data_IF_011412207319
#
_entry.id   IF_011412207319
#
_cell.length_a   1.000
_cell.length_b   1.000
_cell.length_c   1.000
_cell.angle_alpha   90.00
_cell.angle_beta   90.00
_cell.angle_gamma   90.00
#
_symmetry.space_group_name_H-M   'P 1'
#
loop_
_entity.id
_entity.type
_entity.pdbx_description
1 polymer ?
#
# COMPACT_ATOMS: atom_id res chain seq x y z
N UNK A 1 -9.09 23.98 -1.77
CA UNK A 1 -8.30 23.53 -2.42
C UNK A 1 -6.39 23.56 -1.17
N UNK A 2 -6.28 22.74 -1.34
CA UNK A 2 -4.94 22.40 -0.78
C UNK A 2 -3.48 22.22 -1.28
N UNK A 3 -2.71 22.58 -1.28
CA UNK A 3 -1.26 22.67 -1.65
C UNK A 3 -0.57 21.89 -1.05
N UNK A 4 -0.32 20.24 -2.11
CA UNK A 4 1.24 19.30 -1.75
C UNK A 4 2.02 19.46 -2.27
N UNK A 5 3.04 18.76 -2.15
CA UNK A 5 4.70 19.10 -2.80
C UNK A 5 4.54 18.38 -3.71
N UNK A 6 5.07 18.23 -5.03
CA UNK A 6 5.33 17.27 -5.86
C UNK A 6 6.91 17.12 -5.94
N UNK A 7 7.57 16.33 -5.85
CA UNK A 7 8.43 15.36 -5.53
C UNK A 7 9.01 14.72 -6.35
N UNK A 8 10.42 14.38 -7.06
CA UNK A 8 10.51 13.10 -7.96
C UNK A 8 11.86 12.34 -7.17
N UNK A 9 11.07 11.08 -6.99
CA UNK A 9 11.95 10.19 -6.50
C UNK A 9 11.75 8.63 -7.80
N UNK A 10 12.90 7.74 -7.50
CA UNK A 10 12.84 6.72 -8.62
C UNK A 10 12.80 6.90 -9.87
N UNK A 11 12.53 8.12 -10.46
CA UNK A 11 12.49 8.85 -11.83
C UNK A 11 10.92 9.01 -12.15
N UNK A 12 10.36 8.41 -10.67
CA UNK A 12 8.34 9.19 -10.63
C UNK A 12 8.45 10.18 -9.59
N UNK A 13 7.38 11.03 -10.56
CA UNK A 13 6.34 12.11 -9.82
C UNK A 13 5.92 11.61 -8.95
N UNK A 14 5.45 12.33 -7.66
CA UNK A 14 4.99 11.48 -6.65
C UNK A 14 4.46 13.03 -5.85
N UNK A 15 3.42 13.11 -5.35
CA UNK A 15 2.32 13.82 -4.61
C UNK A 15 2.69 12.93 -3.35
N UNK A 16 3.52 14.23 -2.86
CA UNK A 16 3.49 14.42 -1.37
C UNK A 16 2.05 14.33 -0.70
N UNK A 17 1.56 13.41 0.22
CA UNK A 17 0.46 13.16 0.97
C UNK A 17 0.39 13.54 1.95
N UNK A 18 2.06 13.60 3.05
CA UNK A 18 2.19 13.73 4.37
C UNK A 18 2.41 12.82 5.01
N UNK A 19 2.62 12.58 6.31
CA UNK A 19 2.61 11.41 7.46
C UNK A 19 2.05 10.69 7.68
N UNK A 20 1.79 9.66 7.54
CA UNK A 20 0.82 8.58 8.28
C UNK A 20 0.45 8.69 9.26
N UNK A 21 -0.91 8.67 9.57
CA UNK A 21 -1.34 9.17 10.72
C UNK A 21 -0.99 8.21 11.82
N UNK A 22 -0.39 6.53 11.99
CA UNK A 22 -0.06 6.07 12.28
C UNK A 22 1.05 5.79 12.76
N UNK A 23 1.96 6.53 12.14
CA UNK A 23 3.36 6.56 12.01
C UNK A 23 4.29 7.87 11.59
N UNK A 24 5.38 8.03 12.08
CA UNK A 24 6.65 9.40 11.76
C UNK A 24 7.02 8.93 11.12
N UNK A 25 7.39 7.43 11.05
CA UNK A 25 9.08 7.24 10.25
C UNK A 25 8.16 6.94 8.94
N UNK A 26 6.86 6.88 8.47
CA UNK A 26 6.53 6.85 7.15
C UNK A 26 5.67 8.02 6.63
N UNK A 27 5.67 8.16 5.34
CA UNK A 27 5.05 9.05 4.30
C UNK A 27 4.32 8.53 3.55
N UNK A 28 2.79 8.93 3.50
CA UNK A 28 2.01 8.49 1.97
C UNK A 28 2.47 9.52 0.83
N UNK A 29 2.68 8.74 -0.37
CA UNK A 29 3.17 9.36 -1.42
C UNK A 29 2.20 9.04 -2.93
N UNK A 30 1.61 9.75 -3.81
CA UNK A 30 0.76 9.19 -4.83
C UNK A 30 1.08 9.25 -6.03
N UNK A 31 1.50 8.42 -6.87
CA UNK A 31 1.89 8.64 -8.28
C UNK A 31 1.02 7.92 -8.97
N UNK A 32 -0.07 8.19 -8.70
CA UNK A 32 -1.71 7.57 -9.27
C UNK A 32 -1.90 6.19 -8.75
N UNK A 33 -1.16 5.46 -7.89
CA UNK A 33 -1.39 4.69 -7.14
C UNK A 33 -1.07 4.86 -5.65
N UNK A 34 -1.42 4.36 -4.64
CA UNK A 34 -0.58 4.83 -3.20
C UNK A 34 0.24 4.02 -3.06
N UNK A 35 0.98 4.91 -2.63
CA UNK A 35 2.28 3.96 -2.38
C UNK A 35 2.78 4.99 -0.40
N UNK A 36 3.66 4.09 0.05
CA UNK A 36 4.46 4.33 1.69
C UNK A 36 5.23 4.55 1.15
N UNK A 37 6.74 5.68 1.51
CA UNK A 37 7.59 5.66 1.67
C UNK A 37 8.08 5.45 3.39
N UNK A 38 9.39 5.29 3.31
CA UNK A 38 10.11 5.94 4.54
C UNK A 38 10.10 7.88 4.62
N UNK A 39 9.72 8.06 5.86
CA UNK A 39 10.20 9.88 5.42
C UNK A 39 11.69 10.21 5.20
N UNK A 40 12.40 9.37 6.33
CA UNK A 40 13.95 9.47 4.99
C UNK A 40 14.21 9.53 3.85
N UNK A 41 13.48 9.08 3.16
CA UNK A 41 13.70 8.49 1.08
C UNK A 41 12.89 10.12 0.86
N UNK A 42 11.70 10.28 1.66
CA UNK A 42 10.73 11.50 0.99
C UNK A 42 10.96 13.05 1.12
N UNK A 43 11.64 13.03 2.51
CA UNK A 43 12.02 14.18 3.29
C UNK A 43 13.31 14.77 2.59
N UNK A 44 13.96 14.18 1.71
CA UNK A 44 15.25 14.67 1.10
C UNK A 44 14.84 15.44 -0.44
N UNK A 45 14.35 14.19 -0.77
CA UNK A 45 13.44 14.19 -2.24
C UNK A 45 13.37 15.46 -2.78
N UNK A 46 14.09 15.78 -4.41
CA UNK A 46 13.89 16.61 -5.10
C UNK A 46 12.77 16.98 -5.44
N UNK A 47 12.19 18.51 -4.41
CA UNK A 47 10.55 19.43 -5.10
C UNK A 47 10.92 19.98 -6.06
N UNK A 48 10.05 19.37 -7.69
CA UNK A 48 9.88 19.70 -8.79
C UNK A 48 8.76 21.19 -8.86
N UNK A 49 7.93 20.99 -7.69
CA UNK A 49 6.64 21.86 -7.74
C UNK A 49 6.00 21.39 -6.76
N UNK A 50 4.63 22.16 -7.05
CA UNK A 50 3.49 21.74 -6.06
C UNK A 50 1.81 21.50 -7.24
N UNK A 51 1.22 20.74 -6.45
CA UNK A 51 0.43 20.56 -6.91
C UNK A 51 -0.85 20.69 -6.07
N UNK A 52 -2.07 21.95 -6.54
CA UNK A 52 -3.31 21.94 -6.07
C UNK A 52 -4.40 20.70 -5.97
N UNK A 53 -5.17 20.58 -4.99
CA UNK A 53 -6.36 19.54 -5.04
C UNK A 53 -7.46 19.87 -4.20
N UNK A 54 -8.15 19.38 -4.75
CA UNK A 54 -9.88 19.44 -3.95
C UNK A 54 -10.00 18.59 -3.26
N UNK A 55 -10.82 19.24 -2.12
CA UNK A 55 -11.52 18.19 -1.06
C UNK A 55 -11.68 16.81 -1.52
N UNK A 56 -12.76 16.22 -2.57
CA UNK A 56 -12.96 15.67 -3.28
C UNK A 56 -12.15 14.81 -3.99
N UNK A 57 -10.70 15.71 -4.52
CA UNK A 57 -9.77 14.83 -5.26
C UNK A 57 -8.97 14.40 -3.67
N UNK A 58 -8.65 14.59 -3.15
CA UNK A 58 -7.80 14.16 -1.38
C UNK A 58 -8.51 13.03 -0.82
N UNK A 59 -10.17 13.04 -1.11
CA UNK A 59 -10.89 12.13 -0.01
C UNK A 59 -10.48 10.65 -1.16
N UNK A 60 -10.72 10.98 -2.57
CA UNK A 60 -10.42 10.25 -3.32
C UNK A 60 -9.12 9.66 -2.98
N UNK A 61 -8.15 10.20 -3.39
CA UNK A 61 -6.92 9.64 -3.00
C UNK A 61 -6.51 8.79 -1.56
N UNK A 62 -7.05 9.51 -0.33
CA UNK A 62 -7.21 9.14 1.01
C UNK A 62 -7.92 7.84 1.16
N UNK A 63 -8.98 7.43 0.43
CA UNK A 63 -9.95 6.17 0.41
C UNK A 63 -8.92 5.25 -0.51
N UNK A 64 -8.27 5.33 -1.19
CA UNK A 64 -7.19 4.55 -1.74
C UNK A 64 -6.05 3.82 -0.51
N UNK A 65 -5.75 4.22 0.50
CA UNK A 65 -4.82 4.00 1.90
C UNK A 65 -5.91 3.34 2.86
N UNK A 66 -7.36 3.37 2.60
CA UNK A 66 -8.17 2.99 3.40
C UNK A 66 -7.88 1.81 4.10
N UNK A 67 -7.88 0.75 3.47
CA UNK A 67 -7.27 -0.62 3.31
C UNK A 67 -6.03 -0.92 3.41
N UNK A 68 -5.20 -0.21 3.12
CA UNK A 68 -3.77 -0.34 2.65
C UNK A 68 -2.52 0.72 3.47
N UNK A 69 -1.67 -0.22 3.07
CA UNK A 69 -0.76 0.62 3.82
C UNK A 69 0.83 -0.06 3.62
N UNK A 70 1.96 0.02 4.28
CA UNK A 70 3.36 -1.07 3.66
C UNK A 70 2.53 -2.16 4.46
N UNK A 71 3.27 -2.80 3.52
CA UNK A 71 3.22 -4.41 3.44
C UNK A 71 4.51 -4.90 4.16
N UNK A 72 4.55 -6.07 5.17
CA UNK A 72 5.27 -6.26 5.88
C UNK A 72 6.29 -7.17 5.83
N UNK A 73 5.53 -7.78 4.55
CA UNK A 73 6.83 -8.70 3.79
C UNK A 73 7.56 -8.04 2.33
N UNK A 74 7.25 -7.12 1.90
CA UNK A 74 8.00 -6.83 0.67
C UNK A 74 8.08 -5.05 0.78
N UNK A 75 7.63 -4.08 2.01
CA UNK A 75 7.73 -2.73 2.20
C UNK A 75 7.50 -1.86 1.31
N UNK A 76 6.77 -2.46 0.46
CA UNK A 76 5.88 -1.83 -0.71
C UNK A 76 4.60 -0.92 0.00
N UNK A 77 4.19 -0.48 -0.42
CA UNK A 77 2.76 0.05 -0.30
C UNK A 77 1.52 -0.36 -1.31
N UNK A 78 0.32 -0.36 -0.34
CA UNK A 78 -0.44 -1.71 -0.91
C UNK A 78 -1.95 -0.85 -1.06
N UNK A 79 -3.04 -0.75 -1.33
CA UNK A 79 -4.35 -0.39 -1.60
C UNK A 79 -5.36 -1.43 -0.77
N UNK A 80 -4.66 -2.14 -0.61
CA UNK A 80 -5.81 -3.61 0.23
C UNK A 80 -4.53 -3.96 1.12
N UNK A 81 -4.65 -4.65 2.26
CA UNK A 81 -3.81 -5.52 2.85
C UNK A 81 -4.77 -6.64 3.55
N UNK A 82 -4.16 -7.68 3.67
CA UNK A 82 -4.88 -9.11 4.62
C UNK A 82 -3.83 -9.20 5.67
N UNK A 83 -4.63 -9.75 6.47
CA UNK A 83 -3.73 -10.59 7.80
C UNK A 83 -2.77 -11.67 6.97
N UNK A 84 -1.69 -12.19 8.01
CA UNK A 84 -0.78 -13.25 7.07
C UNK A 84 -2.08 -14.33 7.27
N UNK A 85 -1.68 -15.37 6.46
CA UNK A 85 -2.47 -16.78 6.68
C UNK A 85 -1.68 -17.77 7.75
N UNK A 86 -2.64 -18.45 8.52
CA UNK A 86 -2.44 -19.02 9.93
C UNK A 86 -1.14 -19.66 9.44
N UNK A 87 -0.37 -20.31 8.66
CA UNK A 87 0.74 -20.83 8.68
C UNK A 87 1.93 -19.94 8.70
N UNK A 88 1.92 -18.68 8.28
CA UNK A 88 3.06 -17.33 8.34
C UNK A 88 1.89 -16.87 9.43
N UNK A 89 1.56 -16.90 10.65
CA UNK A 89 1.36 -15.51 11.62
C UNK A 89 2.36 -14.70 12.20
N UNK A 90 2.60 -14.04 11.49
CA UNK A 90 2.93 -12.58 12.49
C UNK A 90 1.99 -12.09 13.29
N UNK A 91 1.48 -11.63 14.62
CA UNK A 91 1.05 -10.28 15.42
C UNK A 91 0.91 -9.45 14.74
N UNK A 92 -0.27 -8.86 14.39
CA UNK A 92 -0.33 -7.78 13.87
C UNK A 92 0.00 -7.06 12.26
N UNK A 93 1.04 -8.16 11.69
CA UNK A 93 1.54 -8.04 10.67
C UNK A 93 0.52 -7.86 9.14
N UNK A 94 0.62 -7.30 8.35
CA UNK A 94 -0.16 -6.56 7.27
C UNK A 94 0.28 -7.31 5.62
N UNK A 95 0.17 -7.96 4.79
CA UNK A 95 0.68 -8.07 3.54
C UNK A 95 -0.19 -8.11 2.92
N UNK A 96 0.43 -8.04 1.37
CA UNK A 96 -0.29 -7.37 0.29
C UNK A 96 -0.43 -8.40 -0.90
N UNK A 97 -1.35 -8.23 -1.55
CA UNK A 97 -2.09 -9.55 -2.77
C UNK A 97 -0.98 -9.99 -3.19
N UNK A 98 0.24 -9.42 -3.69
CA UNK A 98 1.33 -9.64 -4.59
C UNK A 98 2.36 -11.15 -3.62
N UNK A 99 2.48 -10.66 -2.38
CA UNK A 99 3.11 -11.31 -1.42
C UNK A 99 2.06 -12.52 -0.87
N UNK A 100 1.02 -12.28 -0.64
CA UNK A 100 -0.09 -13.27 -0.53
C UNK A 100 -0.17 -14.30 -1.45
N UNK A 101 -0.01 -13.92 -2.67
CA UNK A 101 0.27 -15.26 -4.11
C UNK A 101 0.94 -15.80 -4.35
N UNK A 102 2.24 -15.01 -4.11
CA UNK A 102 3.79 -15.87 -3.76
C UNK A 102 3.74 -16.86 -2.88
N UNK A 103 3.23 -16.34 -1.38
CA UNK A 103 3.54 -17.64 -0.31
C UNK A 103 2.66 -18.86 -0.60
N UNK A 104 1.15 -18.34 -1.54
CA UNK A 104 -0.04 -19.43 -1.19
C UNK A 104 0.88 -20.29 -2.47
N UNK A 105 1.40 -20.04 -3.47
CA UNK A 105 2.47 -20.73 -4.69
C UNK A 105 3.20 -21.69 -4.04
N UNK A 106 3.83 -20.83 -3.25
CA UNK A 106 5.55 -21.53 -2.41
C UNK A 106 4.34 -22.41 -1.74
N UNK A 107 3.48 -22.32 -1.03
CA UNK A 107 3.00 -23.19 0.43
C UNK A 107 2.28 -24.47 -0.25
N UNK A 108 1.19 -24.39 -1.52
CA UNK A 108 0.99 -25.35 -2.29
C UNK A 108 1.65 -26.21 -2.78
N UNK A 109 3.38 -25.93 -3.79
CA UNK A 109 4.15 -26.68 -4.17
C UNK A 109 4.80 -27.38 -2.84
N UNK A 110 4.86 -26.69 -1.56
CA UNK A 110 5.77 -27.74 -0.84
C UNK A 110 5.01 -28.48 0.07
N UNK A 111 3.73 -28.11 0.17
CA UNK A 111 3.11 -29.04 1.36
C UNK A 111 1.67 -29.44 0.22
N UNK A 112 1.07 -29.29 -1.08
CA UNK A 112 0.24 -29.65 -1.64
C UNK A 112 -1.06 -29.28 -0.86
N UNK A 113 -1.22 -28.25 0.18
CA UNK A 113 -2.44 -27.25 0.89
C UNK A 113 -2.65 -26.27 0.21
N UNK A 114 -3.84 -25.79 -0.28
CA UNK A 114 -4.17 -24.02 -0.34
C UNK A 114 -4.58 -23.02 0.85
N UNK A 115 -3.57 -22.22 1.11
CA UNK A 115 -4.15 -21.48 2.20
C UNK A 115 -5.06 -20.40 1.81
N UNK A 116 -5.92 -20.37 0.82
CA UNK A 116 -6.81 -19.64 0.17
C UNK A 116 -6.50 -18.78 -0.03
N UNK A 117 -7.82 -17.78 -0.78
CA UNK A 117 -8.22 -16.42 -1.66
C UNK A 117 -7.32 -15.57 -0.67
N UNK A 118 -6.56 -14.28 -1.13
CA UNK A 118 -6.12 -13.06 -0.43
C UNK A 118 -7.46 -12.50 0.32
N UNK A 119 -7.24 -12.03 1.56
CA UNK A 119 -8.52 -11.65 2.63
C UNK A 119 -9.10 -12.75 2.91
N UNK A 120 -9.27 -13.81 2.31
CA UNK A 120 -10.32 -14.64 3.29
C UNK A 120 -11.39 -15.17 2.52
N UNK A 121 -11.72 -13.95 1.71
CA UNK A 121 -13.19 -13.42 0.62
C UNK A 121 -12.99 -15.13 -0.20
N UNK A 122 -13.89 -15.77 -0.34
CA UNK A 122 -13.94 -16.56 -1.78
C UNK A 122 -14.45 -15.42 -2.50
N UNK A 123 -13.96 -15.24 -3.83
CA UNK A 123 -14.61 -14.26 -4.84
C UNK A 123 -16.36 -14.37 -4.70
N UNK A 124 -16.86 -13.39 -4.64
CA UNK A 124 -18.01 -13.56 -5.06
C UNK A 124 -18.20 -13.43 -6.64
N UNK A 125 -18.54 -14.74 -7.00
CA UNK A 125 -19.18 -14.49 -8.11
C UNK A 125 -20.02 -13.24 -8.85
N UNK A 126 -19.75 -12.22 -8.59
CA UNK A 126 -21.04 -11.40 -9.11
C UNK A 126 -20.95 -11.32 -10.32
N UNK A 127 -21.74 -12.46 -11.34
CA UNK A 127 -22.09 -13.00 -12.15
C UNK A 127 -24.02 -12.20 -12.11
N UNK A 128 -23.88 -11.44 -12.83
CA UNK A 128 -25.07 -11.09 -13.48
C UNK A 128 -25.50 -9.48 -13.34
#
# INVERSE_FOLDING_TARGET
MKKYELKMIDNKLLIDMGNNKNDDITTYGYDGLPNVYDTCDIDPAKILGTVELSQEQIEAIQDEYKNGDKCDWCGEGSKKLSDPHLFEYIPNAKMCRNCWEKSRKNYLGATGYDIGPFGGEKESNDGN
#
